data_IF_898443591175
#
_entry.id   IF_898443591175
#
_cell.length_a   1.000
_cell.length_b   1.000
_cell.length_c   1.000
_cell.angle_alpha   90.00
_cell.angle_beta   90.00
_cell.angle_gamma   90.00
#
_symmetry.space_group_name_H-M   'P 1'
#
loop_
_entity.id
_entity.type
_entity.pdbx_description
1 polymer ?
#
# COMPACT_ATOMS: atom_id res chain seq x y z
N UNK A 1 -13.02 46.19 21.00
CA UNK A 1 -11.68 45.71 20.01
C UNK A 1 -10.92 45.21 21.35
N UNK A 2 -9.98 45.58 22.41
CA UNK A 2 -9.01 45.20 23.57
C UNK A 2 -9.21 43.82 23.91
N UNK A 3 -10.71 44.12 24.23
CA UNK A 3 -11.37 42.34 25.22
C UNK A 3 -11.94 41.21 24.23
N UNK A 4 -12.03 41.44 23.15
CA UNK A 4 -11.85 40.40 22.39
C UNK A 4 -10.62 39.74 22.25
N UNK A 5 -9.30 40.37 22.29
CA UNK A 5 -7.75 40.24 22.20
C UNK A 5 -7.64 39.55 23.88
N UNK A 6 -7.84 39.92 25.04
CA UNK A 6 -7.93 39.38 25.96
C UNK A 6 -8.87 38.27 26.05
N UNK A 7 -9.78 38.24 25.83
CA UNK A 7 -10.29 36.49 25.54
C UNK A 7 -9.86 35.63 24.75
N UNK A 8 -9.55 35.72 23.40
CA UNK A 8 -8.87 35.33 22.59
C UNK A 8 -7.63 34.41 23.29
N UNK A 9 -6.56 35.62 23.82
CA UNK A 9 -5.28 35.56 24.01
C UNK A 9 -5.76 34.44 25.47
N UNK A 10 -6.43 34.50 26.38
CA UNK A 10 -6.61 33.62 27.27
C UNK A 10 -6.86 32.23 27.29
N UNK A 11 -7.91 32.40 26.68
CA UNK A 11 -8.61 30.62 25.88
C UNK A 11 -7.18 30.10 25.19
N UNK A 12 -6.22 30.43 23.97
CA UNK A 12 -5.22 30.10 23.54
C UNK A 12 -4.22 29.28 24.95
N UNK A 13 -3.86 30.51 25.62
CA UNK A 13 -3.05 29.90 26.92
C UNK A 13 -3.58 28.83 27.64
N UNK A 14 -4.63 29.32 27.91
CA UNK A 14 -5.40 27.96 29.22
C UNK A 14 -5.11 26.51 28.19
N UNK A 15 -5.51 26.39 26.79
CA UNK A 15 -6.14 25.37 25.91
C UNK A 15 -4.59 24.70 25.66
N UNK A 16 -3.28 25.65 25.52
CA UNK A 16 -2.14 25.70 25.15
C UNK A 16 -1.78 24.61 26.68
N UNK A 17 -1.79 25.06 27.61
CA UNK A 17 -1.29 24.77 29.24
C UNK A 17 -1.86 23.19 29.28
N UNK A 18 -3.30 23.22 29.10
CA UNK A 18 -4.14 21.52 29.34
C UNK A 18 -3.21 20.82 28.24
N UNK A 19 -3.07 21.43 26.71
CA UNK A 19 -2.41 19.74 25.93
C UNK A 19 -0.99 19.72 26.19
N UNK A 20 -0.16 20.94 26.95
CA UNK A 20 1.08 20.43 27.40
C UNK A 20 1.25 19.62 28.86
N UNK A 21 0.27 19.95 29.62
CA UNK A 21 0.20 19.13 30.63
C UNK A 21 -0.73 17.38 30.37
N UNK A 22 -1.24 17.34 29.38
CA UNK A 22 -1.32 16.24 28.82
C UNK A 22 -0.81 15.09 28.22
N UNK A 23 0.06 16.10 27.66
CA UNK A 23 1.52 14.97 27.01
C UNK A 23 2.58 14.78 28.04
N UNK A 24 3.02 16.06 29.09
CA UNK A 24 3.48 16.19 30.01
C UNK A 24 3.25 14.31 30.98
N UNK A 25 1.94 14.41 31.43
CA UNK A 25 1.76 13.29 32.11
C UNK A 25 1.45 12.20 31.40
N UNK A 26 0.97 12.10 30.08
CA UNK A 26 0.86 10.88 29.42
C UNK A 26 1.50 10.49 28.47
N UNK A 27 3.07 10.51 28.60
CA UNK A 27 4.28 10.12 27.84
C UNK A 27 3.48 8.56 27.00
N UNK A 28 3.21 8.71 25.41
CA UNK A 28 3.09 7.68 25.23
C UNK A 28 4.16 6.23 24.58
N UNK A 29 4.22 5.41 25.15
CA UNK A 29 5.55 4.86 25.04
C UNK A 29 5.17 3.59 23.62
N UNK A 30 6.18 4.24 22.71
CA UNK A 30 5.87 3.62 21.25
C UNK A 30 7.19 2.22 21.49
N UNK A 31 6.36 1.29 21.28
CA UNK A 31 7.77 0.24 21.71
C UNK A 31 8.79 0.10 20.63
N UNK A 32 10.03 0.23 21.17
CA UNK A 32 10.96 0.38 20.08
C UNK A 32 11.35 -0.60 19.08
N UNK A 33 10.99 -1.46 19.30
CA UNK A 33 10.45 -2.79 17.71
C UNK A 33 9.50 -2.70 17.10
N UNK A 34 8.56 -1.94 17.17
CA UNK A 34 7.34 -1.12 16.20
C UNK A 34 8.26 0.26 15.62
N UNK A 35 8.74 0.82 16.65
CA UNK A 35 9.57 1.93 15.06
C UNK A 35 11.01 1.64 14.26
N UNK A 36 11.55 0.42 14.69
CA UNK A 36 12.12 -0.39 14.06
C UNK A 36 11.94 -0.71 12.61
N UNK A 37 10.51 -1.85 12.70
CA UNK A 37 10.26 -1.75 11.81
C UNK A 37 9.40 -1.37 10.85
N UNK A 38 9.44 -0.19 11.52
CA UNK A 38 8.54 0.61 10.88
C UNK A 38 9.17 1.26 10.06
N UNK A 39 10.32 2.00 10.34
CA UNK A 39 11.69 2.52 9.75
C UNK A 39 12.15 1.66 8.11
N UNK A 40 11.74 0.09 8.51
CA UNK A 40 11.70 -0.77 6.98
C UNK A 40 10.99 -0.32 6.31
N UNK A 41 9.99 -0.22 6.68
CA UNK A 41 8.61 0.16 5.70
C UNK A 41 8.25 1.12 4.71
N UNK A 42 7.73 1.04 3.74
CA UNK A 42 8.07 1.97 2.72
C UNK A 42 7.45 3.80 3.34
N UNK A 43 6.63 3.44 4.55
CA UNK A 43 5.96 4.77 5.07
C UNK A 43 4.93 5.47 4.81
N UNK A 44 4.35 5.04 3.44
CA UNK A 44 3.08 5.18 2.77
C UNK A 44 2.10 5.39 3.19
N UNK A 45 1.74 4.73 4.12
CA UNK A 45 0.36 4.74 5.30
C UNK A 45 -0.56 4.46 3.89
N UNK A 46 -0.69 3.54 3.15
CA UNK A 46 -1.52 3.81 2.11
C UNK A 46 -2.42 2.88 2.41
N UNK A 47 -2.82 1.85 2.96
CA UNK A 47 -4.42 1.03 3.37
C UNK A 47 -4.28 -0.15 2.67
N UNK A 48 -3.23 -0.54 1.77
CA UNK A 48 -3.20 -2.07 0.43
C UNK A 48 -3.00 -2.86 1.51
N UNK A 49 -2.27 -2.90 2.76
CA UNK A 49 -1.94 -4.23 3.35
C UNK A 49 -2.85 -4.77 4.75
N UNK A 50 -4.22 -3.49 4.25
CA UNK A 50 -5.42 -4.18 5.65
C UNK A 50 -5.03 -3.67 6.60
N UNK A 51 -4.11 -2.47 7.02
CA UNK A 51 -3.65 -1.87 8.33
C UNK A 51 -4.17 -0.30 7.86
N UNK A 52 -4.05 -0.09 9.34
CA UNK A 52 -4.72 1.50 9.12
C UNK A 52 -3.36 2.64 8.79
N UNK A 53 -2.24 1.98 9.42
CA UNK A 53 -0.53 2.74 8.90
C UNK A 53 -0.08 1.53 8.83
N UNK A 54 1.19 2.00 8.67
CA UNK A 54 2.51 1.37 8.80
C UNK A 54 3.10 0.89 10.72
N UNK A 55 2.70 1.63 11.19
CA UNK A 55 3.20 1.71 12.80
C UNK A 55 2.01 0.46 13.22
N UNK A 56 0.63 0.38 12.49
CA UNK A 56 -0.22 -0.74 12.80
C UNK A 56 0.39 -2.42 12.24
N UNK A 57 0.66 -2.06 11.08
CA UNK A 57 1.33 -2.94 10.34
C UNK A 57 2.32 -3.64 10.52
N UNK A 58 3.19 -2.73 11.23
CA UNK A 58 5.21 -3.21 11.92
C UNK A 58 4.52 -3.76 12.81
N UNK A 59 3.11 -3.61 13.94
CA UNK A 59 2.76 -4.15 15.39
C UNK A 59 2.54 -5.55 14.75
N UNK A 60 1.48 -5.33 14.10
CA UNK A 60 0.89 -7.18 13.69
C UNK A 60 2.10 -8.24 12.51
N UNK A 61 3.33 -7.36 12.14
CA UNK A 61 4.45 -7.99 11.78
C UNK A 61 5.19 -8.78 12.87
N UNK A 62 5.73 -7.80 13.83
CA UNK A 62 5.64 -8.16 15.21
C UNK A 62 5.18 -9.31 15.65
N UNK A 63 3.85 -9.26 16.16
CA UNK A 63 3.22 -10.64 17.07
C UNK A 63 2.75 -11.56 16.06
N UNK A 64 3.81 -11.98 14.88
CA UNK A 64 3.09 -12.76 13.85
C UNK A 64 1.57 -12.97 13.38
N UNK A 65 0.87 -11.49 13.11
CA UNK A 65 -0.11 -11.92 12.86
C UNK A 65 -0.75 -11.45 11.40
N UNK A 66 0.52 -11.22 10.71
CA UNK A 66 0.95 -10.62 9.43
C UNK A 66 2.03 -11.71 8.57
N UNK A 67 1.58 -11.64 7.29
CA UNK A 67 2.78 -12.57 6.38
C UNK A 67 3.93 -11.58 6.14
N UNK A 68 5.20 -11.81 6.16
CA UNK A 68 5.96 -10.81 5.84
C UNK A 68 6.33 -10.17 4.62
N UNK A 69 5.47 -10.96 3.49
CA UNK A 69 5.11 -9.95 2.30
C UNK A 69 3.60 -9.17 2.24
N UNK A 70 3.28 -9.22 3.35
CA UNK A 70 1.88 -8.10 3.83
C UNK A 70 2.30 -6.86 2.63
N UNK A 71 3.34 -5.82 2.32
CA UNK A 71 3.22 -4.91 2.35
C UNK A 71 3.66 -5.03 0.65
N UNK A 72 2.48 -4.51 -0.43
CA UNK A 72 3.15 -4.82 -1.91
C UNK A 72 4.02 -3.41 -2.22
N UNK A 73 4.07 -2.31 -1.71
CA UNK A 73 4.78 -1.46 -1.99
C UNK A 73 6.43 -1.66 -1.52
N UNK A 74 6.72 -2.26 -0.63
CA UNK A 74 8.22 -2.78 0.23
C UNK A 74 8.54 -3.49 -1.32
N UNK A 75 8.02 -4.61 -1.51
CA UNK A 75 8.29 -6.01 -2.72
C UNK A 75 9.03 -7.11 -1.85
N UNK A 76 9.55 -7.87 -2.72
CA UNK A 76 10.10 -8.92 -2.11
C UNK A 76 11.40 -8.96 -1.66
N UNK A 77 12.41 -7.26 -1.80
CA UNK A 77 13.69 -7.05 -0.63
C UNK A 77 13.29 -6.83 0.46
N UNK A 78 12.07 -5.76 0.61
CA UNK A 78 11.77 -5.45 1.76
C UNK A 78 11.36 -6.81 2.89
N UNK A 79 10.49 -7.80 1.99
CA UNK A 79 10.47 -8.89 2.60
C UNK A 79 11.50 -9.84 3.29
N UNK A 80 12.60 -9.83 2.54
CA UNK A 80 13.91 -10.31 2.78
C UNK A 80 14.71 -10.12 4.42
N UNK A 81 14.66 -8.81 4.27
CA UNK A 81 15.11 -8.02 5.22
C UNK A 81 14.21 -7.78 6.80
N UNK A 82 13.20 -8.00 6.66
CA UNK A 82 12.20 -8.19 7.81
C UNK A 82 11.95 -9.66 8.01
N UNK A 83 12.50 -10.72 7.41
CA UNK A 83 12.95 -11.87 7.22
C UNK A 83 14.18 -12.36 8.41
N UNK A 84 15.20 -11.63 7.94
CA UNK A 84 16.46 -11.61 8.86
C UNK A 84 16.02 -10.86 10.11
N UNK A 85 15.42 -9.42 10.58
CA UNK A 85 15.39 -8.92 11.63
C UNK A 85 14.42 -10.14 12.39
N UNK A 86 13.38 -10.11 11.59
CA UNK A 86 12.20 -10.72 12.61
C UNK A 86 12.61 -12.43 13.20
N UNK A 87 13.46 -12.55 12.43
CA UNK A 87 14.24 -14.64 12.44
C UNK A 87 12.88 -15.57 11.69
N UNK A 88 11.65 -15.43 10.52
CA UNK A 88 10.63 -15.67 10.48
C UNK A 88 11.23 -16.25 9.23
N UNK A 89 10.98 -17.45 8.33
CA UNK A 89 11.23 -18.12 6.93
C UNK A 89 9.96 -17.06 6.32
N UNK A 90 10.58 -16.95 5.07
CA UNK A 90 9.86 -16.62 4.07
C UNK A 90 9.56 -17.91 3.19
N UNK A 91 8.07 -17.60 3.24
CA UNK A 91 7.19 -18.52 2.76
C UNK A 91 7.54 -18.01 1.03
N UNK A 92 8.29 -19.18 0.22
CA UNK A 92 8.50 -18.52 -0.89
C UNK A 92 7.33 -18.69 -1.80
N UNK A 93 6.17 -17.84 -2.29
CA UNK A 93 4.94 -17.83 -2.49
C UNK A 93 5.84 -17.30 -4.11
N UNK A 94 6.66 -17.56 -4.85
CA UNK A 94 6.48 -17.20 -5.80
C UNK A 94 5.11 -18.44 -6.81
N UNK A 95 4.24 -17.47 -7.37
CA UNK A 95 2.92 -18.29 -8.07
C UNK A 95 4.00 -18.70 -9.19
N UNK A 96 3.00 -19.97 -9.67
CA UNK A 96 3.76 -20.35 -11.10
C UNK A 96 3.75 -20.06 -12.07
N UNK A 97 2.78 -19.22 -11.92
CA UNK A 97 1.82 -18.61 -13.34
C UNK A 97 2.38 -17.03 -13.03
N UNK A 98 2.17 -16.23 -13.64
CA UNK A 98 2.42 -14.52 -13.75
C UNK A 98 1.16 -14.18 -13.34
N UNK A 99 0.80 -13.56 -12.19
CA UNK A 99 -0.01 -12.97 -11.99
C UNK A 99 -0.09 -11.90 -12.21
N UNK A 100 -1.23 -11.11 -13.42
CA UNK A 100 -1.04 -9.92 -14.04
C UNK A 100 -2.12 -9.04 -12.90
N UNK A 101 -1.86 -7.77 -12.53
CA UNK A 101 -2.64 -6.46 -11.94
C UNK A 101 -3.72 -6.63 -12.25
N UNK A 102 -4.78 -6.74 -11.37
CA UNK A 102 -6.14 -6.42 -11.72
C UNK A 102 -6.71 -4.82 -11.79
N UNK A 103 -7.04 -4.50 -12.73
CA UNK A 103 -7.36 -3.08 -13.13
C UNK A 103 -8.47 -2.74 -13.46
N UNK A 104 -9.15 -1.57 -13.05
CA UNK A 104 -10.42 -1.21 -13.41
C UNK A 104 -10.58 -1.13 -14.67
N UNK A 105 -12.12 -1.50 -15.18
CA UNK A 105 -12.31 -1.16 -16.59
C UNK A 105 -13.78 -1.16 -16.25
N UNK A 106 -13.74 0.22 -17.76
CA UNK A 106 -15.57 0.71 -17.49
C UNK A 106 -16.38 -0.03 -18.82
N UNK A 107 -17.35 -0.35 -17.98
CA UNK A 107 -18.69 -1.12 -19.01
C UNK A 107 -19.34 0.07 -20.00
N UNK A 108 -19.10 0.03 -21.45
CA UNK A 108 -19.62 1.12 -21.95
C UNK A 108 -21.22 1.50 -21.79
N UNK A 109 -21.96 0.51 -21.52
CA UNK A 109 -23.78 0.08 -21.89
C UNK A 109 -24.07 0.42 -20.03
N UNK A 110 -23.12 0.21 -18.93
CA UNK A 110 -23.89 0.80 -17.74
C UNK A 110 -22.78 1.96 -17.56
N UNK A 111 -22.33 2.89 -18.27
CA UNK A 111 -21.65 4.42 -18.12
C UNK A 111 -22.68 5.27 -18.07
N UNK A 112 -23.32 5.44 -16.95
CA UNK A 112 -24.28 7.18 -17.56
C UNK A 112 -23.45 8.34 -16.90
N UNK A 113 -22.46 8.44 -16.92
CA UNK A 113 -21.01 9.65 -16.84
C UNK A 113 -21.50 10.39 -15.43
N UNK A 114 -21.61 9.78 -14.46
CA UNK A 114 -22.69 10.22 -13.30
C UNK A 114 -21.26 11.33 -12.54
N UNK A 115 -19.81 11.28 -12.98
CA UNK A 115 -19.02 11.62 -12.34
C UNK A 115 -17.77 11.06 -11.11
N UNK A 116 -18.88 10.01 -10.52
CA UNK A 116 -18.72 9.76 -8.81
C UNK A 116 -17.33 9.04 -8.84
N UNK A 117 -16.96 7.92 -9.65
CA UNK A 117 -16.18 7.46 -9.63
C UNK A 117 -14.47 8.22 -9.73
N UNK A 118 -14.32 9.68 -10.34
CA UNK A 118 -13.41 10.22 -10.43
C UNK A 118 -13.03 10.62 -9.22
N UNK A 119 -14.17 10.99 -8.41
CA UNK A 119 -14.08 11.72 -7.07
C UNK A 119 -13.18 11.08 -5.79
N UNK A 120 -13.78 9.33 -6.33
CA UNK A 120 -13.31 8.14 -5.20
C UNK A 120 -11.94 7.70 -6.00
N UNK A 121 -11.42 8.05 -6.74
CA UNK A 121 -10.02 7.91 -7.47
C UNK A 121 -8.71 8.34 -6.25
N UNK A 122 -8.04 7.66 -6.20
CA UNK A 122 -7.09 7.83 -5.04
C UNK A 122 -5.77 8.44 -6.08
N UNK A 123 -5.66 7.84 -7.44
CA UNK A 123 -4.77 8.34 -8.33
C UNK A 123 -4.85 8.82 -9.52
N UNK A 124 -6.57 9.61 -9.58
CA UNK A 124 -7.11 10.08 -10.60
C UNK A 124 -7.03 9.44 -11.69
N UNK A 125 -6.63 8.18 -11.71
CA UNK A 125 -6.64 7.06 -13.13
C UNK A 125 -7.78 6.98 -13.67
N UNK A 126 -9.13 7.91 -13.48
CA UNK A 126 -10.21 7.73 -14.67
C UNK A 126 -10.64 9.40 -15.56
N UNK A 127 -10.94 9.63 -16.50
CA UNK A 127 -10.99 10.44 -17.22
C UNK A 127 -12.20 10.30 -18.05
N UNK A 128 -12.91 11.47 -18.07
CA UNK A 128 -14.30 12.01 -18.80
C UNK A 128 -14.95 13.47 -18.37
N UNK A 129 -15.99 13.41 -18.62
CA UNK A 129 -16.58 14.88 -18.29
C UNK A 129 -18.75 14.22 -18.02
N UNK A 130 -19.14 15.60 -17.37
CA UNK A 130 -20.22 14.82 -16.87
C UNK A 130 -21.00 14.47 -18.15
N UNK A 131 -22.15 13.50 -18.13
CA UNK A 131 -22.41 12.70 -19.16
C UNK A 131 -22.31 12.38 -20.58
N UNK A 132 -20.50 12.05 -19.79
CA UNK A 132 -19.81 11.53 -21.10
C UNK A 132 -19.27 10.27 -20.78
N UNK A 133 -19.19 9.12 -21.33
CA UNK A 133 -18.46 7.91 -20.98
C UNK A 133 -17.00 8.34 -20.40
N UNK A 134 -16.70 7.24 -19.48
CA UNK A 134 -15.42 7.35 -19.03
C UNK A 134 -14.67 6.49 -18.90
N UNK A 135 -13.13 6.71 -18.84
CA UNK A 135 -12.22 5.86 -19.79
C UNK A 135 -10.74 5.58 -18.38
N UNK A 136 -10.32 4.11 -17.95
CA UNK A 136 -9.40 4.44 -16.84
C UNK A 136 -8.17 4.19 -17.63
N UNK A 137 -7.29 5.08 -17.21
CA UNK A 137 -5.92 4.59 -17.88
C UNK A 137 -5.15 3.68 -17.07
N UNK A 138 -4.55 3.02 -17.67
CA UNK A 138 -4.31 1.30 -17.00
C UNK A 138 -3.00 1.99 -16.31
N UNK A 139 -2.64 2.68 -16.82
CA UNK A 139 -0.68 3.12 -16.42
C UNK A 139 -0.73 4.07 -14.91
N UNK A 140 -1.98 4.46 -14.75
CA UNK A 140 -2.18 5.43 -13.44
C UNK A 140 -3.18 4.52 -12.92
N UNK A 141 -3.94 3.41 -12.97
CA UNK A 141 -4.65 2.21 -12.28
C UNK A 141 -4.10 1.74 -11.50
N UNK A 142 -3.98 1.84 -9.96
CA UNK A 142 -3.44 0.84 -8.58
C UNK A 142 -4.18 -0.41 -8.83
N UNK A 143 -5.60 -0.18 -9.02
CA UNK A 143 -6.30 -1.26 -8.74
C UNK A 143 -7.00 -1.50 -7.63
N UNK A 144 -6.99 -0.91 -7.14
CA UNK A 144 -7.74 -0.24 -5.59
C UNK A 144 -8.94 -0.88 -5.06
N UNK A 145 -9.62 -0.77 -6.16
CA UNK A 145 -10.97 -1.06 -6.27
C UNK A 145 -12.18 -0.03 -5.80
N UNK A 146 -11.77 1.23 -5.22
CA UNK A 146 -12.33 2.37 -4.78
C UNK A 146 -14.06 2.79 -5.75
N UNK A 147 -13.38 2.85 -6.88
CA UNK A 147 -14.38 3.50 -8.09
C UNK A 147 -15.67 2.26 -8.62
N UNK A 148 -15.11 0.69 -8.02
CA UNK A 148 -16.36 0.05 -8.00
C UNK A 148 -17.28 -0.07 -7.22
N UNK A 149 -16.89 0.33 -5.72
CA UNK A 149 -17.92 0.35 -4.69
C UNK A 149 -18.85 1.72 -4.95
N UNK A 150 -17.61 2.74 -5.75
CA UNK A 150 -18.47 4.34 -5.66
C UNK A 150 -19.47 4.06 -7.03
N UNK A 151 -19.73 2.98 -7.80
CA UNK A 151 -20.23 2.99 -8.99
C UNK A 151 -21.68 2.74 -8.72
N UNK A 152 -22.86 3.77 -9.05
CA UNK A 152 -24.30 3.54 -8.76
C UNK A 152 -24.69 2.29 -9.60
N UNK A 153 -24.41 2.36 -11.04
CA UNK A 153 -24.70 1.36 -11.66
C UNK A 153 -24.12 0.10 -12.14
N UNK A 154 -23.20 -0.46 -11.10
CA UNK A 154 -21.74 -1.51 -11.26
C UNK A 154 -21.18 -1.44 -12.59
N UNK A 155 -21.32 -0.39 -13.61
CA UNK A 155 -20.57 -0.39 -14.83
C UNK A 155 -19.09 -0.05 -14.22
N UNK A 156 -18.36 -0.65 -13.77
CA UNK A 156 -16.81 -0.46 -13.76
C UNK A 156 -16.47 -2.25 -12.85
N UNK A 157 -15.42 -2.93 -13.58
CA UNK A 157 -15.29 -4.29 -12.97
C UNK A 157 -13.71 -4.14 -12.99
N UNK A 158 -13.30 -4.70 -11.88
CA UNK A 158 -11.96 -4.94 -12.01
C UNK A 158 -11.60 -6.69 -12.71
N UNK A 159 -10.74 -6.16 -13.69
CA UNK A 159 -10.41 -6.92 -14.89
C UNK A 159 -9.07 -7.18 -14.96
N UNK A 160 -7.97 -8.46 -15.26
CA UNK A 160 -7.18 -8.55 -15.31
C UNK A 160 -6.51 -8.10 -16.70
N UNK A 161 -5.50 -7.40 -16.68
CA UNK A 161 -5.26 -6.74 -17.76
C UNK A 161 -3.93 -8.06 -18.52
N UNK A 162 -4.26 -7.77 -19.81
CA UNK A 162 -3.67 -8.72 -20.67
C UNK A 162 -2.23 -8.46 -21.40
N UNK A 163 -1.65 -9.70 -21.17
CA UNK A 163 -0.26 -9.79 -21.79
C UNK A 163 -0.02 -8.91 -23.04
N UNK A 164 1.02 -8.41 -23.37
CA UNK A 164 1.42 -7.64 -24.01
C UNK A 164 2.87 -7.17 -24.15
N UNK A 165 3.82 -7.04 -25.16
CA UNK A 165 5.21 -7.20 -25.58
C UNK A 165 5.42 -5.96 -24.53
N UNK A 166 4.94 -4.78 -23.96
CA UNK A 166 5.32 -3.80 -23.15
C UNK A 166 5.07 -4.17 -21.90
N UNK A 167 3.88 -4.99 -21.62
CA UNK A 167 4.35 -5.70 -20.03
C UNK A 167 4.54 -6.80 -19.50
N UNK A 168 4.53 -7.56 -20.79
CA UNK A 168 5.47 -9.22 -20.73
C UNK A 168 6.73 -9.23 -19.91
N UNK A 169 7.10 -9.69 -19.02
CA UNK A 169 8.80 -9.77 -18.04
C UNK A 169 9.17 -11.46 -18.09
N UNK A 170 10.13 -11.80 -18.26
CA UNK A 170 11.01 -12.61 -18.27
C UNK A 170 10.69 -13.25 -16.73
N UNK A 171 10.48 -14.42 -16.35
CA UNK A 171 10.11 -14.94 -15.12
C UNK A 171 11.64 -15.55 -14.71
N UNK A 172 11.63 -15.13 -13.32
CA UNK A 172 13.02 -15.78 -12.93
C UNK A 172 13.04 -17.38 -12.79
N UNK A 173 14.12 -17.77 -13.80
CA UNK A 173 14.22 -19.22 -13.60
C UNK A 173 14.32 -19.86 -12.39
N UNK A 174 13.96 -20.83 -12.12
CA UNK A 174 14.10 -21.58 -10.72
C UNK A 174 15.41 -22.35 -10.71
N UNK A 175 15.74 -22.03 -9.67
CA UNK A 175 17.54 -22.25 -8.97
C UNK A 175 18.60 -21.26 -8.47
N UNK A 176 19.58 -21.31 -8.46
CA UNK A 176 20.37 -20.29 -8.29
C UNK A 176 20.99 -20.12 -9.57
N UNK A 177 21.67 -18.54 -9.63
CA UNK A 177 22.43 -18.45 -10.97
C UNK A 177 23.19 -19.34 -11.00
N UNK A 178 23.72 -20.03 -12.02
CA UNK A 178 24.70 -20.87 -12.36
C UNK A 178 25.83 -19.62 -12.63
N UNK A 179 25.86 -18.63 -12.85
CA UNK A 179 26.76 -17.92 -12.92
C UNK A 179 27.79 -16.75 -12.27
N UNK A 180 26.05 -16.90 -11.08
CA UNK A 180 27.26 -16.22 -9.39
C UNK A 180 27.52 -17.30 -8.57
N UNK A 181 27.20 -18.36 -8.46
CA UNK A 181 28.07 -18.91 -7.23
C UNK A 181 29.39 -19.11 -7.61
N UNK A 182 30.03 -19.09 -6.32
CA UNK A 182 31.63 -18.94 -5.63
C UNK A 182 31.75 -20.79 -6.02
N UNK A 183 32.75 -20.58 -7.22
CA UNK A 183 33.45 -21.94 -7.24
C UNK A 183 33.88 -22.52 -6.52
N UNK A 184 33.73 -22.38 -5.10
CA UNK A 184 33.79 -23.38 -4.10
C UNK A 184 32.68 -24.38 -3.98
N UNK A 185 31.32 -23.91 -4.43
CA UNK A 185 30.13 -25.33 -4.23
C UNK A 185 29.72 -25.91 -5.97
N UNK A 186 30.56 -25.64 -7.05
CA UNK A 186 30.65 -26.40 -8.30
C UNK A 186 31.10 -27.85 -8.00
N UNK A 187 31.35 -28.37 -6.85
CA UNK A 187 32.27 -29.52 -6.62
C UNK A 187 31.70 -30.59 -5.57
N UNK A 188 30.25 -30.63 -6.15
CA UNK A 188 29.96 -31.49 -4.97
C UNK A 188 28.22 -32.47 -5.73
N UNK A 189 28.72 -32.55 -7.22
CA UNK A 189 27.29 -33.64 -7.82
C UNK A 189 28.51 -34.94 -8.45
N UNK A 190 28.41 -35.80 -7.15
CA UNK A 190 28.27 -37.00 -7.60
C UNK A 190 26.98 -37.87 -6.86
#
# INVERSE_FOLDING_TARGET
MISSILILTLIGTVLGLMLSAVDYFLPYKEDPQIAQITELLPGTQCGQCGYAGCSQAAAALINGNAPLTLCPPGGPSMARQLSETLGRPLEQQQPATPVLPSLAKVVSELCIGCTKCIQECPTDAIVGAPKQLHVVLNEACNGCGACVDACPTEGILLAEMQLNLSNWRWSKPPGPNPFRVPMTEMGGAQ
#
